data_IF_515135857930
#
_entry.id   IF_515135857930
#
_cell.length_a   1.000
_cell.length_b   1.000
_cell.length_c   1.000
_cell.angle_alpha   90.00
_cell.angle_beta   90.00
_cell.angle_gamma   90.00
#
_symmetry.space_group_name_H-M   'P 1'
#
loop_
_entity.id
_entity.type
_entity.pdbx_description
1 polymer ?
#
# COMPACT_ATOMS: atom_id res chain seq x y z
N UNK A 1 -17.41 -8.55 -9.65
CA UNK A 1 -16.49 -7.83 -9.84
C UNK A 1 -16.05 -6.83 -8.64
N UNK A 2 -14.83 -6.63 -8.72
CA UNK A 2 -14.37 -6.12 -7.22
C UNK A 2 -12.83 -5.28 -7.70
N UNK A 3 -13.14 -3.80 -6.90
CA UNK A 3 -12.26 -3.16 -7.26
C UNK A 3 -11.55 -3.04 -5.93
N UNK A 4 -10.08 -2.72 -5.61
CA UNK A 4 -9.26 -2.43 -4.54
C UNK A 4 -9.32 -0.87 -4.46
N UNK A 5 -9.00 -0.08 -3.26
CA UNK A 5 -9.08 1.29 -3.75
C UNK A 5 -8.57 1.21 -2.45
N UNK A 6 -7.09 2.46 -2.27
CA UNK A 6 -6.41 2.73 -0.82
C UNK A 6 -6.68 4.08 -1.65
N UNK A 7 -6.91 5.28 -0.81
CA UNK A 7 -7.45 6.63 -0.36
C UNK A 7 -6.85 7.50 0.78
N UNK A 8 -5.65 8.03 0.52
CA UNK A 8 -4.75 8.74 1.30
C UNK A 8 -4.38 7.50 2.67
N UNK A 9 -3.80 6.51 2.26
CA UNK A 9 -4.00 5.37 3.54
C UNK A 9 -2.55 5.43 4.11
N UNK A 10 -2.34 6.10 5.45
CA UNK A 10 -0.81 5.84 6.06
C UNK A 10 -1.00 4.55 7.20
N UNK A 11 0.17 4.16 7.24
CA UNK A 11 0.30 3.28 8.31
C UNK A 11 1.52 3.74 9.00
N UNK A 12 1.14 3.64 10.46
CA UNK A 12 2.38 3.79 11.45
C UNK A 12 2.45 2.48 12.19
N UNK A 13 3.45 2.48 12.75
CA UNK A 13 4.14 1.34 13.41
C UNK A 13 3.88 1.81 15.16
N UNK A 14 3.65 1.39 16.31
CA UNK A 14 3.82 1.44 17.74
C UNK A 14 4.93 1.85 18.24
N UNK A 15 5.54 1.72 17.14
CA UNK A 15 7.03 2.15 17.49
C UNK A 15 7.36 3.63 16.95
N UNK A 16 6.84 4.13 16.42
CA UNK A 16 6.36 5.48 15.33
C UNK A 16 6.72 5.67 14.25
N UNK A 17 7.36 4.38 13.45
CA UNK A 17 7.71 3.73 12.24
C UNK A 17 6.83 4.13 11.58
N UNK A 18 6.52 5.11 10.22
CA UNK A 18 5.83 5.07 9.27
C UNK A 18 6.35 4.29 8.10
N UNK A 19 5.40 3.50 8.29
CA UNK A 19 5.66 2.15 7.05
C UNK A 19 5.58 2.98 5.46
N UNK A 20 4.16 3.32 5.41
CA UNK A 20 3.41 3.99 3.99
C UNK A 20 3.12 5.56 4.83
N UNK A 21 2.94 6.09 3.63
CA UNK A 21 3.06 7.81 3.94
C UNK A 21 1.95 7.71 2.72
N UNK A 22 0.37 8.12 3.31
CA UNK A 22 -0.26 8.73 2.12
C UNK A 22 -0.36 7.85 0.86
N UNK A 23 -1.05 6.88 0.74
CA UNK A 23 -0.64 6.08 -0.45
C UNK A 23 -2.20 6.29 -1.13
N UNK A 24 -2.10 6.40 -2.05
CA UNK A 24 -2.70 6.32 -3.20
C UNK A 24 -2.35 5.46 -4.55
N UNK A 25 -3.77 4.25 -4.44
CA UNK A 25 -3.67 2.73 -5.26
C UNK A 25 -5.09 2.49 -5.54
N UNK A 26 -5.51 1.93 -7.14
CA UNK A 26 -6.62 1.92 -7.49
C UNK A 26 -5.70 0.70 -8.71
N UNK A 27 -6.85 -0.68 -8.28
CA UNK A 27 -6.58 -2.10 -8.85
C UNK A 27 -7.99 -2.60 -9.51
N UNK A 28 -8.16 -2.30 -10.73
CA UNK A 28 -9.03 -2.58 -11.47
C UNK A 28 -9.31 -4.07 -11.13
N UNK A 29 -10.52 -4.67 -11.77
CA UNK A 29 -11.16 -5.97 -11.42
C UNK A 29 -10.39 -6.88 -12.49
N UNK A 30 -9.46 -7.98 -11.92
CA UNK A 30 -8.96 -8.78 -12.88
C UNK A 30 -7.36 -8.50 -13.39
N UNK A 31 -6.60 -6.90 -12.81
CA UNK A 31 -5.60 -6.67 -12.82
C UNK A 31 -4.81 -7.68 -11.93
N UNK A 32 -3.43 -7.70 -12.08
CA UNK A 32 -2.15 -8.39 -11.30
C UNK A 32 -1.05 -6.92 -11.33
N UNK A 33 -1.34 -6.87 -10.13
CA UNK A 33 -0.22 -5.77 -9.69
C UNK A 33 0.72 -6.46 -8.52
N UNK A 34 1.63 -6.26 -9.20
CA UNK A 34 3.49 -6.24 -7.89
C UNK A 34 3.74 -5.58 -7.05
N UNK A 35 4.18 -5.59 -6.46
CA UNK A 35 4.98 -4.36 -5.45
C UNK A 35 6.27 -4.88 -5.31
N UNK A 36 7.33 -3.94 -5.51
CA UNK A 36 8.52 -3.81 -5.59
C UNK A 36 9.02 -3.23 -5.09
N UNK A 37 10.30 -2.97 -3.83
CA UNK A 37 11.43 -2.37 -3.80
C UNK A 37 12.04 -3.15 -2.62
N UNK A 38 13.16 -2.10 -1.67
CA UNK A 38 13.95 -2.68 -1.06
C UNK A 38 13.94 -3.15 0.54
N UNK A 39 14.32 -4.36 0.92
CA UNK A 39 13.97 -4.78 2.55
C UNK A 39 13.73 -3.29 3.18
N UNK A 40 12.38 -3.46 3.93
CA UNK A 40 12.20 -1.95 5.23
C UNK A 40 11.25 -0.99 4.14
N UNK A 41 10.28 -1.63 2.92
CA UNK A 41 10.16 -0.48 2.08
C UNK A 41 8.18 0.27 2.07
N UNK A 42 8.00 -1.04 3.21
CA UNK A 42 5.91 -1.08 3.30
C UNK A 42 5.91 -2.08 2.65
N UNK A 43 6.38 -2.57 1.72
CA UNK A 43 5.25 -3.64 0.92
C UNK A 43 4.27 -4.81 1.78
N UNK A 44 4.59 -5.12 3.39
CA UNK A 44 4.03 -5.84 4.38
C UNK A 44 3.77 -5.38 5.72
#
# INVERSE_FOLDING_TARGET
>A
MAEVVFDGVTKVFDDGTVAVSDLNLSVEDGALLVLVGPSGCGKT
#
